data_IF_765561162571
#
_entry.id   IF_765561162571
#
_cell.length_a   1.000
_cell.length_b   1.000
_cell.length_c   1.000
_cell.angle_alpha   90.00
_cell.angle_beta   90.00
_cell.angle_gamma   90.00
#
_symmetry.space_group_name_H-M   'P 1'
#
loop_
_entity.id
_entity.type
_entity.pdbx_description
1 polymer ?
#
# COMPACT_ATOMS: atom_id res chain seq x y z
N UNK A 1 -32.32 20.68 0.90
CA UNK A 1 -31.58 20.15 -0.30
C UNK A 1 -30.34 19.40 0.21
N UNK A 2 -30.78 18.25 -0.49
CA UNK A 2 -30.01 16.85 0.14
C UNK A 2 -28.74 17.03 -0.76
N UNK A 3 -27.40 17.28 0.40
CA UNK A 3 -26.01 16.74 -0.14
C UNK A 3 -25.38 15.51 -0.09
N UNK A 4 -25.99 14.91 -1.62
CA UNK A 4 -25.50 13.92 -1.90
C UNK A 4 -23.60 13.58 -1.43
N UNK A 5 -24.04 12.78 -0.49
CA UNK A 5 -22.31 12.67 0.07
C UNK A 5 -21.73 11.66 -0.77
N UNK A 6 -20.44 12.50 -1.62
CA UNK A 6 -20.14 11.83 -2.46
C UNK A 6 -19.48 10.27 -2.30
N UNK A 7 -20.37 9.25 -2.46
CA UNK A 7 -19.97 8.12 -2.31
C UNK A 7 -18.70 7.64 -3.28
N UNK A 8 -17.59 7.24 -2.52
CA UNK A 8 -15.98 7.11 -2.98
C UNK A 8 -16.16 5.27 -3.79
N UNK A 9 -16.90 5.33 -5.53
CA UNK A 9 -16.87 3.87 -5.93
C UNK A 9 -15.67 3.80 -5.32
N UNK A 10 -14.86 2.43 -4.67
CA UNK A 10 -13.60 2.32 -4.27
C UNK A 10 -13.88 1.35 -5.10
N UNK A 11 -13.93 0.61 -6.48
CA UNK A 11 -13.31 -0.71 -7.14
C UNK A 11 -12.06 -1.05 -6.72
N UNK A 12 -12.53 -2.02 -5.55
CA UNK A 12 -11.40 -3.32 -5.40
C UNK A 12 -10.76 -3.42 -6.34
N UNK A 13 -9.21 -3.19 -5.85
CA UNK A 13 -8.11 -4.32 -6.85
C UNK A 13 -8.47 -5.46 -6.93
N UNK A 14 -8.72 -6.37 -5.84
CA UNK A 14 -9.25 -7.82 -5.52
C UNK A 14 -10.14 -8.09 -6.45
N UNK A 15 -9.48 -9.18 -7.52
CA UNK A 15 -10.42 -10.04 -8.48
C UNK A 15 -11.30 -10.85 -8.18
N UNK A 16 -11.30 -11.15 -6.42
CA UNK A 16 -12.07 -11.79 -5.78
C UNK A 16 -11.46 -13.55 -5.87
N UNK A 17 -9.97 -13.95 -6.34
CA UNK A 17 -9.40 -14.80 -6.51
C UNK A 17 -9.72 -15.79 -5.42
N UNK A 18 -10.07 -17.12 -5.57
CA UNK A 18 -10.30 -18.22 -4.67
C UNK A 18 -9.13 -18.82 -4.19
N UNK A 19 -7.78 -17.89 -4.80
CA UNK A 19 -6.82 -18.93 -4.19
C UNK A 19 -6.37 -18.88 -2.90
N UNK A 20 -5.89 -19.98 -2.46
CA UNK A 20 -5.70 -20.29 -1.36
C UNK A 20 -4.91 -21.50 -0.48
N UNK A 21 -4.18 -20.83 0.57
CA UNK A 21 -3.11 -21.94 1.29
C UNK A 21 -3.22 -21.73 2.52
N UNK A 22 -2.59 -22.92 3.18
CA UNK A 22 -3.35 -23.25 4.82
C UNK A 22 -1.37 -23.41 5.12
N UNK A 23 -1.42 -21.99 6.16
CA UNK A 23 -0.06 -21.65 7.22
C UNK A 23 -0.54 -22.50 8.41
N UNK A 24 0.56 -23.56 9.22
CA UNK A 24 0.46 -23.39 9.94
C UNK A 24 1.81 -23.24 10.44
N UNK A 25 1.49 -22.58 12.01
CA UNK A 25 2.42 -22.38 13.27
C UNK A 25 3.00 -23.56 13.30
N UNK A 26 4.56 -23.82 14.00
CA UNK A 26 4.81 -25.19 15.16
C UNK A 26 4.35 -24.54 16.30
N UNK A 27 4.48 -25.92 17.06
CA UNK A 27 4.47 -25.15 18.72
C UNK A 27 5.16 -24.79 19.24
N UNK A 28 6.46 -25.06 18.74
CA UNK A 28 7.98 -24.15 19.31
C UNK A 28 7.29 -22.50 18.20
N UNK A 29 7.22 -22.16 17.66
CA UNK A 29 6.76 -20.87 17.66
C UNK A 29 8.02 -20.43 16.37
N UNK A 30 8.73 -21.63 16.33
CA UNK A 30 10.28 -21.38 15.11
C UNK A 30 9.52 -21.81 14.09
N UNK A 31 8.82 -22.35 13.46
CA UNK A 31 8.78 -22.96 12.10
C UNK A 31 7.71 -22.72 11.67
N UNK A 32 7.17 -22.69 10.24
CA UNK A 32 6.01 -22.37 9.55
C UNK A 32 5.71 -23.28 8.37
N UNK A 33 4.46 -24.01 8.51
CA UNK A 33 4.61 -25.29 7.31
C UNK A 33 3.56 -24.70 6.45
N UNK A 34 3.89 -24.00 5.41
CA UNK A 34 3.11 -23.80 4.23
C UNK A 34 2.59 -24.59 3.16
N UNK A 35 0.88 -24.97 3.36
CA UNK A 35 0.44 -25.88 2.17
C UNK A 35 -0.24 -25.65 1.22
N UNK A 36 -0.93 -26.16 0.00
CA UNK A 36 -1.99 -26.37 -1.23
C UNK A 36 -3.06 -26.32 -0.19
N UNK A 37 -4.40 -25.75 -0.13
CA UNK A 37 -5.46 -26.43 -0.09
C UNK A 37 -5.81 -27.74 -1.01
N UNK A 38 -6.51 -29.11 -0.74
CA UNK A 38 -6.78 -30.07 -1.51
C UNK A 38 -7.31 -30.00 -2.99
N UNK A 39 -8.55 -29.11 -2.07
CA UNK A 39 -9.69 -29.02 -3.20
C UNK A 39 -9.13 -27.65 -4.52
N UNK A 40 -9.18 -28.27 -5.83
CA UNK A 40 -7.91 -27.52 -6.76
C UNK A 40 -8.92 -26.05 -7.29
N UNK A 41 -9.79 -26.07 -7.07
CA UNK A 41 -10.27 -24.31 -6.67
C UNK A 41 -9.66 -23.84 -6.33
N UNK A 42 -9.21 -23.38 -5.29
CA UNK A 42 -7.96 -22.62 -4.35
C UNK A 42 -6.57 -22.57 -5.25
N UNK A 43 -6.20 -23.34 -6.19
CA UNK A 43 -5.13 -23.51 -7.00
C UNK A 43 -4.91 -22.21 -8.12
N UNK A 44 -6.31 -22.26 -8.47
CA UNK A 44 -6.64 -21.84 -10.03
C UNK A 44 -6.71 -20.17 -9.72
N UNK A 45 -6.29 -19.41 -10.57
CA UNK A 45 -6.04 -18.31 -10.45
C UNK A 45 -7.21 -17.48 -11.45
N UNK A 46 -7.83 -16.90 -11.53
CA UNK A 46 -8.93 -16.17 -12.47
C UNK A 46 -8.11 -14.44 -12.85
N UNK A 47 -6.98 -14.35 -12.98
CA UNK A 47 -6.17 -13.15 -13.61
C UNK A 47 -4.93 -13.80 -13.83
N UNK A 48 -4.32 -13.30 -14.34
CA UNK A 48 -3.03 -13.17 -15.22
C UNK A 48 -1.86 -12.88 -14.01
N UNK A 49 -0.85 -13.21 -14.09
CA UNK A 49 0.46 -13.02 -12.72
C UNK A 49 0.72 -11.77 -13.29
N UNK A 50 1.24 -11.14 -12.30
CA UNK A 50 1.18 -9.99 -12.14
C UNK A 50 2.74 -9.50 -13.24
N UNK A 51 3.06 -8.48 -13.91
CA UNK A 51 4.32 -8.22 -14.57
C UNK A 51 5.66 -7.61 -13.83
N UNK A 52 4.79 -6.98 -12.35
CA UNK A 52 5.98 -6.81 -11.43
C UNK A 52 5.94 -6.65 -9.77
N UNK A 53 6.83 -6.79 -9.04
CA UNK A 53 6.37 -6.86 -7.93
C UNK A 53 5.75 -4.85 -7.20
N UNK A 54 6.57 -3.78 -8.07
CA UNK A 54 5.82 -3.04 -7.80
C UNK A 54 4.37 -2.85 -8.40
N UNK A 55 3.57 -3.78 -8.70
CA UNK A 55 2.37 -3.90 -9.16
C UNK A 55 1.51 -3.71 -7.72
N UNK A 56 1.80 -4.40 -6.76
CA UNK A 56 1.27 -4.34 -5.60
C UNK A 56 1.56 -3.08 -4.90
N UNK A 57 0.63 -2.65 -3.73
CA UNK A 57 0.97 -1.07 -3.33
C UNK A 57 1.41 -1.82 -2.19
N UNK A 58 1.82 -2.80 -1.22
CA UNK A 58 2.54 -3.53 -0.46
C UNK A 58 4.11 -3.22 -0.48
N UNK A 59 4.40 -3.66 -1.76
CA UNK A 59 6.15 -3.07 -2.57
C UNK A 59 6.49 -1.86 -2.98
N UNK A 60 5.72 -0.89 -2.56
CA UNK A 60 5.46 0.12 -2.81
C UNK A 60 5.46 1.56 -1.24
N UNK A 61 5.58 0.78 -0.81
CA UNK A 61 5.83 1.75 0.73
C UNK A 61 6.83 2.53 0.61
N UNK A 62 6.83 3.77 1.59
CA UNK A 62 7.66 4.30 2.14
C UNK A 62 8.26 3.70 3.22
N UNK A 63 9.38 3.69 3.34
CA UNK A 63 10.31 3.30 5.11
C UNK A 63 10.00 4.85 5.42
N UNK A 64 10.70 4.65 7.05
CA UNK A 64 9.81 5.80 7.83
C UNK A 64 11.25 7.40 7.23
N UNK A 65 13.08 6.54 6.91
CA UNK A 65 13.58 7.85 6.17
C UNK A 65 13.00 8.84 4.74
N UNK A 66 12.17 7.51 3.92
CA UNK A 66 11.66 7.83 3.02
C UNK A 66 10.65 8.85 3.03
N UNK A 67 9.59 8.46 4.34
CA UNK A 67 8.53 9.19 4.79
C UNK A 67 8.81 10.47 5.38
N UNK A 68 9.68 10.68 6.12
CA UNK A 68 10.54 12.12 6.63
C UNK A 68 10.96 12.60 5.54
N UNK A 69 11.35 12.28 4.27
CA UNK A 69 12.36 13.29 3.38
C UNK A 69 11.12 14.01 2.26
N UNK A 70 10.45 13.00 2.21
CA UNK A 70 9.10 13.02 1.13
C UNK A 70 7.88 14.27 2.23
N UNK A 71 8.31 14.37 3.44
CA UNK A 71 7.34 15.26 4.19
C UNK A 71 8.23 16.71 4.14
N UNK A 72 9.67 16.45 4.38
CA UNK A 72 10.15 17.89 4.33
C UNK A 72 10.07 18.19 2.45
N UNK A 73 9.89 17.54 1.87
CA UNK A 73 10.07 18.27 0.86
C UNK A 73 8.81 18.77 0.03
N UNK A 74 7.43 18.03 0.21
CA UNK A 74 5.80 18.46 0.48
C UNK A 74 5.85 19.55 1.73
N UNK A 75 6.40 20.13 2.47
CA UNK A 75 6.60 21.23 3.14
C UNK A 75 7.11 22.39 2.67
N UNK A 76 8.47 22.10 1.93
CA UNK A 76 8.86 22.98 1.20
C UNK A 76 8.15 23.37 0.29
N UNK A 77 7.19 23.05 -0.34
CA UNK A 77 6.39 23.41 -1.32
C UNK A 77 6.58 22.78 -2.95
N UNK A 78 7.32 21.75 -2.56
CA UNK A 78 8.04 21.24 -3.58
C UNK A 78 6.57 19.99 -4.49
N UNK A 79 6.69 20.13 -5.72
CA UNK A 79 5.13 19.38 -6.14
C UNK A 79 5.84 17.70 -5.66
N UNK A 80 4.18 17.12 -5.96
CA UNK A 80 4.86 15.64 -5.86
C UNK A 80 4.95 14.92 -7.05
N UNK A 81 5.24 15.08 -7.81
CA UNK A 81 5.88 14.98 -9.48
C UNK A 81 7.30 14.86 -9.33
N UNK A 82 8.02 15.82 -9.05
CA UNK A 82 9.43 16.06 -8.52
C UNK A 82 10.02 15.32 -6.97
N UNK A 83 9.09 15.33 -6.53
CA UNK A 83 9.33 15.04 -5.04
C UNK A 83 9.33 13.17 -5.81
N UNK A 84 8.60 12.66 -5.96
CA UNK A 84 9.11 10.82 -6.70
C UNK A 84 9.69 10.72 -7.36
N UNK A 85 10.25 11.88 -8.62
CA UNK A 85 11.34 11.70 -8.95
C UNK A 85 12.84 11.95 -8.10
N UNK A 86 12.55 13.01 -7.10
CA UNK A 86 13.93 12.41 -6.05
C UNK A 86 14.01 11.24 -5.60
N UNK A 87 12.61 11.18 -4.94
CA UNK A 87 12.81 9.85 -4.50
C UNK A 87 13.45 8.07 -5.15
N UNK A 88 12.99 8.37 -6.45
CA UNK A 88 13.49 7.17 -7.18
C UNK A 88 15.03 7.68 -7.30
N UNK A 89 15.74 8.76 -7.07
CA UNK A 89 17.17 8.69 -7.60
C UNK A 89 17.79 8.14 -5.94
N UNK A 90 17.35 8.98 -5.11
CA UNK A 90 17.87 8.64 -3.55
C UNK A 90 17.76 7.43 -2.91
N UNK A 91 16.67 6.87 -2.53
CA UNK A 91 16.19 5.47 -2.34
C UNK A 91 16.05 4.88 -3.04
N UNK A 92 16.24 4.55 -4.47
CA UNK A 92 15.65 3.57 -5.56
C UNK A 92 14.09 3.55 -5.58
N UNK A 93 13.07 4.05 -4.66
CA UNK A 93 11.95 4.04 -4.60
C UNK A 93 11.13 3.58 -5.95
N UNK A 94 10.35 3.18 -5.70
CA UNK A 94 9.44 2.29 -6.77
C UNK A 94 7.67 3.10 -6.59
N UNK A 95 7.84 4.07 -5.88
CA UNK A 95 6.49 4.51 -5.35
C UNK A 95 6.15 5.27 -6.84
N UNK A 96 4.79 5.23 -6.66
CA UNK A 96 4.00 6.17 -7.70
C UNK A 96 3.73 7.47 -7.63
N UNK A 97 3.53 8.07 -8.53
CA UNK A 97 2.77 9.73 -8.05
C UNK A 97 1.47 9.36 -7.20
N UNK A 98 0.80 8.29 -7.26
CA UNK A 98 -0.24 8.27 -6.74
C UNK A 98 -0.09 7.88 -4.93
N UNK A 99 1.19 7.11 -5.10
CA UNK A 99 1.37 6.55 -3.49
C UNK A 99 2.16 8.13 -2.97
N UNK A 100 2.60 8.81 -3.59
CA UNK A 100 3.32 10.44 -2.86
C UNK A 100 1.94 11.12 -2.70
N UNK A 101 1.13 11.44 -3.26
CA UNK A 101 -0.38 11.76 -2.64
C UNK A 101 -1.20 11.45 -1.48
N UNK A 102 -1.10 10.42 -1.46
CA UNK A 102 -2.08 8.99 -0.32
C UNK A 102 -0.93 9.35 0.62
N UNK A 103 0.23 9.18 0.51
CA UNK A 103 1.00 8.95 1.70
C UNK A 103 1.27 10.84 2.40
N UNK A 104 1.16 11.75 1.64
CA UNK A 104 1.01 13.24 2.24
C UNK A 104 -0.05 13.17 2.96
N UNK A 105 -1.06 12.84 2.39
CA UNK A 105 -2.25 12.86 2.82
C UNK A 105 -2.66 12.16 4.06
N UNK A 106 -1.91 11.35 4.04
CA UNK A 106 -2.47 10.08 5.33
C UNK A 106 -1.30 10.91 6.47
N UNK A 107 0.05 11.14 6.22
CA UNK A 107 0.72 11.81 7.41
C UNK A 107 -0.16 13.00 7.89
N UNK A 108 -0.74 14.13 6.92
CA UNK A 108 -1.34 15.31 7.54
C UNK A 108 -2.39 14.76 8.24
N UNK A 109 -3.48 13.74 7.82
CA UNK A 109 -4.27 13.28 9.05
C UNK A 109 -3.50 12.46 10.23
N UNK A 110 -2.91 11.85 10.38
CA UNK A 110 -2.51 11.53 11.58
C UNK A 110 -1.73 12.81 12.50
N UNK A 111 -0.84 13.52 12.07
CA UNK A 111 -0.61 15.13 12.76
C UNK A 111 -2.22 15.81 13.22
N UNK A 112 -3.04 15.96 12.16
CA UNK A 112 -4.35 16.45 12.41
C UNK A 112 -5.15 15.68 13.94
N UNK A 113 -5.08 14.47 13.63
CA UNK A 113 -5.99 13.39 14.76
C UNK A 113 -5.37 13.41 15.55
N UNK A 114 -3.94 13.71 16.31
CA UNK A 114 -3.12 13.90 17.21
C UNK A 114 -2.84 15.19 17.62
N UNK A 115 -3.89 16.22 16.98
CA UNK A 115 -3.95 17.75 17.41
C UNK A 115 -5.47 18.24 17.54
N UNK A 116 -6.17 16.84 18.14
CA UNK A 116 -7.55 17.68 18.57
C UNK A 116 -7.43 17.86 20.03
N UNK A 117 -8.21 19.38 20.27
CA UNK A 117 -7.73 19.68 21.44
C UNK A 117 -8.63 18.91 22.27
N UNK A 118 -8.02 19.41 23.45
CA UNK A 118 -9.02 19.52 24.89
C UNK A 118 -9.60 20.80 24.90
#
# INVERSE_FOLDING_TARGET
SETAERQRKTTSRGTNCPFSVLAKESLDKKTWTLRHRQDPRFSLHNHEPSHCSTAHPVHRKFNDDDTNLLMNLANAGIAPKDIRTYLRHQSASTATQKDVYNRIAAVRREMCAGQSSI
#
